data_IF_063045198371
#
_entry.id   IF_063045198371
#
_cell.length_a   1.000
_cell.length_b   1.000
_cell.length_c   1.000
_cell.angle_alpha   90.00
_cell.angle_beta   90.00
_cell.angle_gamma   90.00
#
_symmetry.space_group_name_H-M   'P 1'
#
loop_
_entity.id
_entity.type
_entity.pdbx_description
1 polymer ?
#
# COMPACT_ATOMS: atom_id res chain seq x y z
N UNK A 1 23.88 22.78 22.65
CA UNK A 1 23.27 21.47 21.51
C UNK A 1 24.32 20.69 20.91
N UNK A 2 24.12 19.40 21.28
CA UNK A 2 24.76 18.47 20.82
C UNK A 2 24.63 18.11 19.65
N UNK A 3 25.48 18.29 18.74
CA UNK A 3 25.54 17.81 17.13
C UNK A 3 25.71 16.37 17.15
N UNK A 4 24.30 15.45 17.36
CA UNK A 4 24.19 13.92 16.69
C UNK A 4 24.31 14.15 15.46
N UNK A 5 25.40 13.57 15.28
CA UNK A 5 25.67 12.96 13.48
C UNK A 5 24.22 11.87 13.28
N UNK A 6 23.53 12.28 12.52
CA UNK A 6 22.61 11.56 12.23
C UNK A 6 23.14 10.96 11.13
N UNK A 7 23.53 9.61 10.83
CA UNK A 7 23.50 8.88 10.04
C UNK A 7 22.41 8.37 8.98
N UNK A 8 22.38 9.27 7.37
CA UNK A 8 21.03 8.95 6.58
C UNK A 8 21.95 7.61 6.05
N UNK A 9 20.79 6.60 6.17
CA UNK A 9 20.53 5.19 5.64
C UNK A 9 20.05 5.61 4.58
N UNK A 10 20.08 5.03 3.68
CA UNK A 10 19.36 4.55 2.43
C UNK A 10 17.91 3.58 2.36
N UNK A 11 16.67 4.05 2.97
CA UNK A 11 15.97 2.73 2.69
C UNK A 11 16.18 1.59 1.82
N UNK A 12 15.38 0.97 1.97
CA UNK A 12 15.27 -0.09 0.78
C UNK A 12 13.94 0.46 0.02
N UNK A 13 13.63 -0.42 -1.00
CA UNK A 13 12.27 -0.16 -1.59
C UNK A 13 10.88 -0.63 -0.93
N UNK A 14 11.22 -0.94 0.42
CA UNK A 14 10.05 -1.20 1.26
C UNK A 14 10.73 -0.48 2.52
N UNK A 15 10.11 0.46 2.80
CA UNK A 15 9.69 1.22 4.24
C UNK A 15 9.63 0.57 5.82
N UNK A 16 8.89 -0.74 5.40
CA UNK A 16 7.71 -1.16 6.70
C UNK A 16 9.04 -2.64 6.33
N UNK A 17 9.63 -2.83 5.70
CA UNK A 17 11.49 -4.16 6.20
C UNK A 17 12.00 -3.02 6.94
N UNK A 18 12.63 -1.96 6.31
CA UNK A 18 13.10 -1.12 7.17
C UNK A 18 13.07 -1.47 8.44
N UNK A 19 11.71 -1.33 8.93
CA UNK A 19 11.09 -1.23 10.41
C UNK A 19 11.16 -1.71 10.93
N UNK A 20 11.49 -3.47 10.26
CA UNK A 20 11.28 -4.62 10.80
C UNK A 20 9.86 -5.44 10.89
N UNK A 21 9.42 -4.75 10.49
CA UNK A 21 7.66 -5.22 9.86
C UNK A 21 7.37 -6.30 9.84
N UNK A 22 6.72 -7.49 10.48
CA UNK A 22 6.57 -8.58 10.45
C UNK A 22 5.94 -9.13 8.88
N UNK A 23 4.88 -7.93 9.01
CA UNK A 23 3.86 -7.95 7.29
C UNK A 23 4.44 -6.88 6.45
N UNK A 24 5.54 -6.71 6.40
CA UNK A 24 6.16 -5.52 5.80
C UNK A 24 5.57 -5.77 4.04
N UNK A 25 5.79 -6.54 3.26
CA UNK A 25 5.25 -7.04 1.98
C UNK A 25 4.04 -6.93 1.83
N UNK A 26 3.30 -6.65 2.74
CA UNK A 26 1.94 -7.33 3.03
C UNK A 26 1.43 -4.86 2.83
N UNK A 27 2.04 -4.88 3.58
CA UNK A 27 1.28 -3.60 4.16
C UNK A 27 2.27 -2.53 3.08
N UNK A 28 3.60 -2.80 2.69
CA UNK A 28 3.73 -2.57 1.23
C UNK A 28 2.47 -2.31 -0.23
N UNK A 29 1.93 -3.34 -0.34
CA UNK A 29 1.16 -3.71 -1.58
C UNK A 29 0.18 -3.07 -0.75
N UNK A 30 -0.58 -3.03 0.00
CA UNK A 30 -1.52 -2.20 0.61
C UNK A 30 -1.43 -0.99 0.29
N UNK A 31 -0.53 -0.73 0.25
CA UNK A 31 0.15 1.14 0.47
C UNK A 31 0.40 1.63 -1.20
N UNK A 32 0.45 0.62 -2.12
CA UNK A 32 0.50 0.76 -3.46
C UNK A 32 -0.92 1.06 -3.92
N UNK A 33 -1.44 -0.03 -3.42
CA UNK A 33 -2.83 0.08 -4.27
C UNK A 33 -4.30 0.79 -3.14
N UNK A 34 -3.86 1.28 -1.91
CA UNK A 34 -4.06 2.57 -1.96
C UNK A 34 -3.94 3.95 -2.67
N UNK A 35 -2.19 3.90 -3.00
CA UNK A 35 -1.76 4.83 -3.82
C UNK A 35 -2.89 5.32 -4.88
N UNK A 36 -2.94 3.88 -5.67
CA UNK A 36 -3.70 4.19 -7.37
C UNK A 36 -5.00 4.48 -6.78
N UNK A 37 -5.42 3.96 -5.96
CA UNK A 37 -7.13 4.51 -5.61
C UNK A 37 -6.96 5.96 -5.44
N UNK A 38 -5.92 6.28 -4.28
CA UNK A 38 -6.02 7.84 -4.23
C UNK A 38 -6.18 8.64 -5.18
N UNK A 39 -4.79 8.44 -6.17
CA UNK A 39 -4.62 9.08 -7.60
C UNK A 39 -6.19 8.97 -8.34
N UNK A 40 -6.68 7.70 -8.89
CA UNK A 40 -7.43 7.93 -9.37
C UNK A 40 -8.96 8.85 -8.68
N UNK A 41 -9.14 8.91 -7.39
CA UNK A 41 -9.81 9.82 -6.70
C UNK A 41 -9.46 11.46 -7.40
N UNK A 42 -8.24 11.67 -7.00
CA UNK A 42 -7.62 12.90 -7.19
C UNK A 42 -6.99 13.56 -8.27
N UNK A 43 -7.40 12.78 -9.33
CA UNK A 43 -7.22 13.04 -10.90
C UNK A 43 -8.61 13.15 -10.90
N UNK A 44 -9.59 12.76 -11.10
CA UNK A 44 -11.21 12.37 -11.33
C UNK A 44 -12.02 13.41 -10.61
N UNK A 45 -11.23 14.25 -9.66
CA UNK A 45 -11.82 14.93 -8.62
C UNK A 45 -12.89 14.22 -7.97
N UNK A 46 -12.90 13.28 -7.49
CA UNK A 46 -14.23 12.37 -6.95
C UNK A 46 -14.15 12.22 -6.07
N UNK A 47 -15.34 12.66 -5.00
CA UNK A 47 -15.57 13.36 -3.79
C UNK A 47 -15.68 11.78 -3.36
N UNK A 48 -15.72 11.66 -1.67
CA UNK A 48 -15.80 10.61 -0.90
C UNK A 48 -17.62 10.38 -1.10
N UNK A 49 -18.39 10.85 -1.32
CA UNK A 49 -19.19 10.54 -1.57
C UNK A 49 -20.05 9.79 -2.75
N UNK A 50 -19.48 10.76 -3.84
CA UNK A 50 -19.50 10.34 -5.31
C UNK A 50 -18.99 9.00 -5.24
N UNK A 51 -17.56 8.50 -4.68
CA UNK A 51 -16.58 6.88 -4.62
C UNK A 51 -17.70 6.53 -3.99
N UNK A 52 -18.46 6.23 -2.95
CA UNK A 52 -20.01 5.41 -2.47
C UNK A 52 -20.54 5.28 -3.67
N UNK A 53 -21.06 5.91 -4.27
CA UNK A 53 -22.02 5.88 -4.73
C UNK A 53 -21.54 4.76 -6.09
N UNK A 54 -20.56 4.77 -6.67
CA UNK A 54 -19.92 4.49 -7.45
C UNK A 54 -19.58 2.81 -7.14
N UNK A 55 -18.85 2.88 -6.19
CA UNK A 55 -18.33 1.88 -5.40
C UNK A 55 -19.47 0.73 -4.62
N UNK A 56 -20.61 1.12 -4.03
CA UNK A 56 -21.22 0.70 -2.62
C UNK A 56 -20.42 0.32 -1.37
N UNK A 57 -18.87 1.38 -1.48
CA UNK A 57 -18.25 1.31 -0.29
C UNK A 57 -18.67 2.36 0.47
N UNK A 58 -18.96 2.02 1.87
CA UNK A 58 -18.98 2.90 2.96
C UNK A 58 -18.39 4.34 2.44
N UNK A 59 -18.29 5.69 2.71
CA UNK A 59 -17.65 7.15 2.61
C UNK A 59 -17.00 6.90 3.92
N UNK A 60 -17.46 6.61 4.71
CA UNK A 60 -16.13 6.29 6.38
C UNK A 60 -14.66 5.43 5.67
N UNK A 61 -15.11 4.06 4.97
CA UNK A 61 -13.98 3.44 4.57
C UNK A 61 -13.26 3.82 3.76
N UNK A 62 -13.93 4.85 1.92
CA UNK A 62 -13.14 5.35 1.44
C UNK A 62 -12.27 6.92 2.15
N UNK A 63 -12.78 7.54 3.29
CA UNK A 63 -12.10 8.28 3.81
C UNK A 63 -10.87 7.51 4.45
N UNK A 64 -11.18 6.48 5.05
CA UNK A 64 -9.71 5.92 5.57
C UNK A 64 -8.72 5.73 4.60
N UNK A 65 -9.32 4.85 3.31
CA UNK A 65 -8.17 4.64 2.38
C UNK A 65 -7.73 6.45 1.68
N UNK A 66 -8.32 6.77 1.86
CA UNK A 66 -7.60 8.64 1.70
C UNK A 66 -6.35 8.91 2.58
N UNK A 67 -7.14 8.30 3.63
CA UNK A 67 -5.51 8.78 4.94
C UNK A 67 -4.88 7.72 5.16
N UNK A 68 -4.40 6.53 4.30
CA UNK A 68 -3.99 5.61 4.62
C UNK A 68 -4.08 4.96 5.62
N UNK A 69 -5.65 4.52 6.73
CA UNK A 69 -5.73 4.15 7.30
C UNK A 69 -6.17 2.62 6.72
N UNK A 70 -5.35 1.63 6.61
CA UNK A 70 -5.15 0.36 6.00
C UNK A 70 -5.82 -0.79 7.30
N UNK A 71 -5.41 -0.38 8.14
CA UNK A 71 -5.11 -1.55 8.92
C UNK A 71 -6.18 -2.93 8.61
N UNK A 72 -7.30 -2.22 8.37
CA UNK A 72 -8.75 -3.00 8.84
C UNK A 72 -9.04 -2.96 7.08
N UNK A 73 -7.92 -3.07 6.26
CA UNK A 73 -8.42 -4.01 5.00
C UNK A 73 -7.57 -5.12 4.42
N UNK A 74 -8.12 -5.54 3.44
CA UNK A 74 -8.06 -6.69 2.81
C UNK A 74 -6.93 -6.28 1.12
N UNK A 75 -6.52 -6.84 0.92
CA UNK A 75 -5.64 -6.59 -0.58
C UNK A 75 -7.17 -7.02 -1.46
N UNK A 76 -7.69 -7.89 -1.45
CA UNK A 76 -8.98 -8.04 -2.14
C UNK A 76 -10.23 -6.78 -2.01
N UNK A 77 -9.76 -6.14 -1.07
CA UNK A 77 -11.49 -5.17 -0.49
C UNK A 77 -10.46 -3.90 -1.04
N UNK A 78 -9.31 -3.29 -1.36
CA UNK A 78 -9.01 -2.74 -1.94
C UNK A 78 -8.82 -2.58 -3.53
N UNK A 79 -8.53 -4.14 -4.01
CA UNK A 79 -8.33 -4.60 -5.38
C UNK A 79 -10.14 -3.81 -5.81
N UNK A 80 -11.36 -4.34 -5.41
CA UNK A 80 -12.61 -4.68 -5.51
C UNK A 80 -12.83 -2.76 -5.41
N UNK A 81 -12.33 -1.90 -4.63
CA UNK A 81 -12.54 -0.70 -4.55
C UNK A 81 -11.88 -0.01 -6.21
N UNK A 82 -10.54 -0.25 -6.56
CA UNK A 82 -10.03 -0.03 -7.52
C UNK A 82 -10.70 -0.01 -8.50
N UNK A 83 -11.06 -1.49 -8.74
CA UNK A 83 -11.87 -1.94 -9.91
C UNK A 83 -13.29 -1.27 -10.38
N UNK A 84 -14.12 -1.02 -9.09
CA UNK A 84 -14.88 -0.13 -9.51
C UNK A 84 -15.01 1.76 -9.70
N UNK A 85 -13.99 2.18 -9.00
CA UNK A 85 -13.29 3.15 -9.53
C UNK A 85 -12.83 3.49 -10.78
N UNK A 86 -12.06 2.57 -11.58
CA UNK A 86 -11.04 2.92 -12.22
C UNK A 86 -11.52 1.18 -13.42
N UNK A 87 -12.95 1.17 -14.18
CA UNK A 87 -13.00 0.04 -14.47
C UNK A 87 -12.15 -0.20 -16.08
N UNK A 88 -11.63 -1.06 -16.16
CA UNK A 88 -10.86 -1.40 -17.74
C UNK A 88 -8.84 -1.25 -16.82
N UNK A 89 -8.70 -0.66 -16.05
CA UNK A 89 -7.61 -0.93 -15.62
C UNK A 89 -7.17 -2.10 -15.14
N UNK A 90 -6.23 -2.54 -15.82
CA UNK A 90 -5.75 -3.96 -15.04
C UNK A 90 -4.14 -3.43 -14.28
N UNK A 91 -4.29 -4.74 -12.83
CA UNK A 91 -4.01 -4.94 -11.64
C UNK A 91 -2.91 -5.72 -12.03
N UNK A 92 -1.59 -5.68 -11.83
CA UNK A 92 -0.68 -7.51 -12.16
C UNK A 92 0.29 -7.75 -11.24
N UNK A 93 -0.05 -8.47 -10.68
CA UNK A 93 1.47 -9.02 -9.51
C UNK A 93 2.00 -10.17 -10.87
N UNK A 94 3.56 -9.49 -10.05
CA UNK A 94 4.73 -10.98 -10.90
C UNK A 94 5.08 -11.18 -9.41
N UNK A 95 5.37 -12.48 -10.02
CA UNK A 95 6.29 -13.60 -8.88
C UNK A 95 7.94 -13.78 -8.64
N UNK A 96 8.51 -12.82 -8.36
CA UNK A 96 9.86 -13.66 -8.37
C UNK A 96 10.63 -14.72 -7.46
N UNK A 97 11.57 -15.28 -7.84
CA UNK A 97 12.12 -16.48 -6.92
C UNK A 97 12.97 -15.11 -5.83
N UNK A 98 13.06 -15.35 -5.02
CA UNK A 98 14.06 -14.78 -3.91
C UNK A 98 15.39 -15.58 -4.13
N UNK A 99 17.02 -14.59 -4.73
CA UNK A 99 17.38 -15.39 -5.23
C UNK A 99 18.09 -15.74 -3.35
N UNK A 100 18.64 -17.59 -3.86
CA UNK A 100 19.33 -18.23 -2.75
C UNK A 100 20.34 -17.47 -1.67
N UNK A 101 21.25 -16.33 -1.98
CA UNK A 101 21.98 -15.65 -0.87
C UNK A 101 21.36 -15.40 0.31
N UNK A 102 20.20 -15.25 0.18
CA UNK A 102 19.31 -14.35 1.32
C UNK A 102 18.81 -15.53 2.24
N UNK A 103 19.12 -16.82 2.64
CA UNK A 103 19.37 -17.51 3.72
C UNK A 103 20.27 -17.13 4.74
N UNK A 104 19.14 -16.32 6.01
CA UNK A 104 20.39 -16.28 7.42
C UNK A 104 21.35 -17.98 7.25
N UNK A 105 22.43 -18.18 7.24
CA UNK A 105 23.41 -18.98 7.72
C UNK A 105 22.46 -19.69 9.27
N UNK A 106 21.88 -20.94 9.06
CA UNK A 106 21.23 -22.01 9.97
C UNK A 106 22.90 -22.03 10.67
N UNK A 107 22.89 -21.33 11.71
CA UNK A 107 24.13 -21.61 12.71
C UNK A 107 23.77 -23.52 13.28
N UNK A 108 25.15 -23.75 12.82
CA UNK A 108 25.42 -25.11 13.47
C UNK A 108 25.59 -25.34 14.67
#
# INVERSE_FOLDING_TARGET
MSEDDFEVVRGSANIFADFGDPEAETKLLKARLAAEIIGVLDERKITVREAERMTGVAAADISRVRNADLAKFTLDRLLRIHHRLAPGVKVGLTFSARDGSDQPALAS
#
